data_IF_318112529085
#
_entry.id   IF_318112529085
#
_cell.length_a   1.000
_cell.length_b   1.000
_cell.length_c   1.000
_cell.angle_alpha   90.00
_cell.angle_beta   90.00
_cell.angle_gamma   90.00
#
_symmetry.space_group_name_H-M   'P 1'
#
loop_
_entity.id
_entity.type
_entity.pdbx_description
1 polymer ?
#
# COMPACT_ATOMS: atom_id res chain seq x y z
N UNK A 1 -60.92 12.73 17.52
CA UNK A 1 -59.98 12.05 17.09
C UNK A 1 -58.67 13.50 17.28
N UNK A 2 -59.18 14.51 17.28
CA UNK A 2 -57.27 15.37 17.53
C UNK A 2 -57.24 15.60 18.60
N UNK A 3 -57.93 15.79 19.58
CA UNK A 3 -58.11 15.58 20.95
C UNK A 3 -57.23 14.31 21.57
N UNK A 4 -57.16 13.53 21.20
CA UNK A 4 -56.18 12.19 21.53
C UNK A 4 -54.95 12.35 20.87
N UNK A 5 -54.69 12.89 19.85
CA UNK A 5 -53.50 12.79 19.24
C UNK A 5 -52.16 13.91 20.20
N UNK A 6 -53.74 14.80 20.49
CA UNK A 6 -52.61 16.11 21.98
C UNK A 6 -52.19 15.38 23.18
N UNK A 7 -53.19 14.51 23.61
CA UNK A 7 -52.75 13.97 24.81
C UNK A 7 -51.57 12.70 24.72
N UNK A 8 -51.59 12.02 23.24
CA UNK A 8 -50.64 11.34 23.23
C UNK A 8 -49.10 12.09 23.26
N UNK A 9 -48.84 12.86 22.33
CA UNK A 9 -48.23 13.92 22.79
C UNK A 9 -47.68 14.37 23.79
N UNK A 10 -48.78 14.94 25.12
CA UNK A 10 -48.03 15.46 26.19
C UNK A 10 -47.35 14.27 27.14
N UNK A 11 -48.18 13.22 26.78
CA UNK A 11 -47.69 12.16 27.86
C UNK A 11 -46.16 11.76 27.30
N UNK A 12 -45.87 11.87 25.66
CA UNK A 12 -44.58 11.60 25.44
C UNK A 12 -43.04 12.42 26.20
N UNK A 13 -43.66 13.89 26.31
CA UNK A 13 -42.87 14.80 26.81
C UNK A 13 -42.50 14.66 28.43
N UNK A 14 -43.24 14.11 29.48
CA UNK A 14 -42.88 14.00 30.39
C UNK A 14 -42.05 12.81 30.92
N UNK A 15 -41.23 12.04 29.78
CA UNK A 15 -40.65 10.71 30.48
C UNK A 15 -39.26 10.79 30.06
N UNK A 16 -38.80 12.28 29.78
CA UNK A 16 -37.45 12.74 28.95
C UNK A 16 -36.79 13.41 30.17
N UNK A 17 -37.07 13.07 31.43
CA UNK A 17 -36.64 14.50 32.52
C UNK A 17 -36.17 13.92 33.90
N UNK A 18 -35.65 12.50 34.09
CA UNK A 18 -34.92 11.94 35.00
C UNK A 18 -33.96 11.24 34.21
N UNK A 19 -32.40 11.55 33.80
CA UNK A 19 -31.44 11.15 34.26
C UNK A 19 -30.41 11.54 34.91
N UNK A 20 -30.23 10.87 35.99
CA UNK A 20 -29.61 11.00 37.06
C UNK A 20 -28.45 10.74 36.16
N UNK A 21 -27.58 11.87 36.52
CA UNK A 21 -26.15 11.63 35.76
C UNK A 21 -25.22 11.19 37.36
N UNK A 22 -24.84 9.60 36.63
CA UNK A 22 -24.11 8.46 37.46
C UNK A 22 -22.51 9.30 36.75
N UNK A 23 -21.61 10.47 37.96
CA UNK A 23 -20.61 10.55 37.93
C UNK A 23 -19.95 9.36 38.21
N UNK A 24 -19.26 8.52 37.72
CA UNK A 24 -18.51 7.35 38.21
C UNK A 24 -16.85 7.78 38.31
N UNK A 25 -16.61 8.68 39.55
CA UNK A 25 -15.17 9.34 39.66
C UNK A 25 -14.66 7.72 40.09
N UNK A 26 -14.04 6.89 39.02
CA UNK A 26 -13.21 5.77 39.75
C UNK A 26 -12.03 6.79 39.55
N UNK A 27 -11.84 6.65 41.11
CA UNK A 27 -10.27 7.05 42.04
C UNK A 27 -9.86 5.65 42.33
N UNK A 28 -8.57 4.94 40.89
CA UNK A 28 -7.74 4.29 40.86
C UNK A 28 -6.83 4.69 41.78
N UNK A 29 -6.79 4.12 43.31
CA UNK A 29 -5.60 4.10 43.99
C UNK A 29 -4.54 2.70 43.48
N UNK A 30 -3.51 2.79 42.58
CA UNK A 30 -2.83 2.28 42.18
C UNK A 30 -1.85 1.47 43.68
N UNK A 31 -2.22 0.25 44.04
CA UNK A 31 -1.51 -0.04 45.00
C UNK A 31 0.03 -0.82 44.21
N UNK A 32 1.17 0.15 45.05
CA UNK A 32 2.31 -0.27 44.72
C UNK A 32 2.64 -1.82 44.77
N UNK A 33 2.72 -2.75 43.62
CA UNK A 33 3.11 -4.10 43.45
C UNK A 33 3.87 -4.22 42.27
N UNK A 34 5.04 -4.40 42.87
CA UNK A 34 6.10 -4.69 41.99
C UNK A 34 6.12 -5.57 40.59
N UNK A 35 5.46 -4.73 39.70
CA UNK A 35 5.82 -5.29 38.24
C UNK A 35 6.06 -4.47 36.78
N UNK A 36 7.12 -4.58 36.40
CA UNK A 36 7.63 -4.38 35.64
C UNK A 36 6.95 -3.78 34.51
N UNK A 37 6.27 -2.92 34.41
CA UNK A 37 5.39 -1.98 33.35
C UNK A 37 6.35 -1.33 32.07
N UNK A 38 6.21 -2.69 30.92
CA UNK A 38 7.16 -1.86 29.81
C UNK A 38 6.48 -0.89 29.62
N UNK A 39 6.80 0.70 29.44
CA UNK A 39 6.51 1.64 28.88
C UNK A 39 5.69 1.44 27.79
N UNK A 40 4.33 0.99 27.53
CA UNK A 40 3.34 1.76 26.40
C UNK A 40 2.98 3.33 25.66
N UNK A 41 4.38 3.05 24.85
CA UNK A 41 4.83 4.65 25.01
C UNK A 41 3.82 4.53 23.52
N UNK A 42 2.27 4.84 24.40
CA UNK A 42 1.54 4.97 23.56
C UNK A 42 1.23 6.58 23.12
N UNK A 43 2.01 6.71 21.79
CA UNK A 43 2.31 8.37 21.31
C UNK A 43 1.30 8.83 20.98
N UNK A 44 0.17 9.15 22.16
CA UNK A 44 -1.23 10.17 21.45
C UNK A 44 -0.70 11.22 20.71
N UNK A 45 -1.19 10.35 19.36
CA UNK A 45 -0.87 11.34 18.09
C UNK A 45 -1.69 12.63 18.12
N UNK A 46 -1.45 13.42 18.04
CA UNK A 46 -2.18 14.89 17.95
C UNK A 46 -3.18 14.87 16.92
N UNK A 47 -4.25 15.81 17.12
CA UNK A 47 -5.06 15.84 16.17
C UNK A 47 -5.04 16.25 14.64
N UNK A 48 -3.99 16.66 14.16
CA UNK A 48 -3.16 17.13 13.15
C UNK A 48 -2.27 15.96 12.15
N UNK A 49 -1.83 15.03 13.16
CA UNK A 49 -0.96 13.42 13.24
C UNK A 49 -2.28 12.77 12.74
N UNK A 50 -3.31 12.72 13.63
CA UNK A 50 -4.50 11.72 13.11
C UNK A 50 -5.19 12.14 11.62
N UNK A 51 -5.24 13.24 11.82
CA UNK A 51 -5.88 13.90 10.59
C UNK A 51 -4.98 13.83 9.15
N UNK A 52 -3.90 13.75 9.31
CA UNK A 52 -3.02 13.26 8.23
C UNK A 52 -2.82 11.62 7.91
N UNK A 53 -2.83 11.24 9.06
CA UNK A 53 -3.02 9.25 8.83
C UNK A 53 -4.25 8.96 8.02
N UNK A 54 -5.43 9.61 8.32
CA UNK A 54 -7.06 9.31 7.26
C UNK A 54 -6.88 9.66 6.09
N UNK A 55 -5.84 10.32 5.73
CA UNK A 55 -5.56 10.71 4.33
C UNK A 55 -4.18 10.25 3.73
N UNK A 56 -3.61 9.12 4.38
CA UNK A 56 -2.27 8.54 3.83
C UNK A 56 -2.58 6.94 3.71
N UNK A 57 -2.27 6.17 2.96
CA UNK A 57 -2.27 4.76 2.70
C UNK A 57 -0.87 4.46 2.72
N UNK A 58 -0.67 2.87 3.17
CA UNK A 58 0.53 2.31 3.02
C UNK A 58 0.61 1.46 2.32
N UNK A 59 1.13 1.41 0.94
CA UNK A 59 1.21 0.86 -0.13
C UNK A 59 2.68 0.17 -0.61
N UNK A 60 2.52 -1.43 -1.20
CA UNK A 60 3.90 -1.65 -1.71
C UNK A 60 3.86 -1.42 -3.09
N UNK A 61 5.44 -1.11 -3.37
CA UNK A 61 6.11 -0.75 -4.76
C UNK A 61 6.91 -1.99 -5.15
N UNK A 62 6.85 -2.42 -5.82
CA UNK A 62 7.56 -3.75 -6.37
C UNK A 62 8.51 -3.13 -7.15
N UNK A 63 10.11 -3.32 -6.62
CA UNK A 63 11.19 -3.06 -8.13
C UNK A 63 12.44 -3.92 -8.01
N UNK A 64 13.17 -4.25 -9.22
CA UNK A 64 13.93 -4.96 -9.08
C UNK A 64 15.26 -5.07 -8.14
N UNK A 65 15.41 -6.01 -7.70
CA UNK A 65 16.74 -6.06 -6.78
C UNK A 65 18.47 -5.50 -7.81
N UNK A 66 18.82 -5.05 -6.75
CA UNK A 66 20.13 -4.54 -7.21
C UNK A 66 21.19 -6.16 -8.27
N UNK A 67 20.31 -7.22 -7.68
CA UNK A 67 20.93 -7.93 -8.86
C UNK A 67 20.22 -8.36 -10.29
N UNK A 68 19.03 -7.87 -10.19
CA UNK A 68 18.60 -8.00 -11.79
C UNK A 68 17.61 -9.04 -11.22
N UNK A 69 17.76 -9.74 -10.78
CA UNK A 69 17.04 -11.29 -11.29
C UNK A 69 15.29 -11.64 -10.48
N UNK A 70 14.93 -10.86 -9.62
CA UNK A 70 13.73 -10.52 -8.96
C UNK A 70 13.22 -9.47 -8.79
N UNK A 71 11.95 -9.52 -7.92
CA UNK A 71 11.44 -8.36 -7.28
C UNK A 71 11.40 -8.31 -5.77
N UNK A 72 11.31 -6.84 -4.95
CA UNK A 72 11.25 -7.20 -3.98
C UNK A 72 10.49 -5.80 -3.63
N UNK A 73 9.39 -5.39 -2.76
CA UNK A 73 8.38 -4.60 -2.15
C UNK A 73 9.02 -3.45 -1.64
N UNK A 74 8.98 -2.29 -1.61
CA UNK A 74 9.10 -1.42 -0.73
C UNK A 74 7.43 -0.51 -0.10
N UNK A 75 8.18 -0.42 0.71
CA UNK A 75 6.58 0.23 1.42
C UNK A 75 6.71 1.96 1.38
N UNK A 76 5.94 2.06 0.92
CA UNK A 76 5.87 3.68 0.85
C UNK A 76 4.36 4.38 1.26
N UNK A 77 4.15 5.05 1.98
CA UNK A 77 3.09 6.01 2.39
C UNK A 77 2.83 7.17 1.36
N UNK A 78 1.93 6.90 0.99
CA UNK A 78 0.76 7.63 -0.30
C UNK A 78 0.14 8.66 0.45
N UNK A 79 0.12 9.81 0.39
CA UNK A 79 -0.58 11.04 1.40
C UNK A 79 -1.90 11.29 0.11
N UNK A 80 -3.12 11.36 0.15
CA UNK A 80 -3.86 11.90 -0.85
C UNK A 80 -5.00 12.87 -0.07
N UNK A 81 -6.33 13.55 -0.95
CA UNK A 81 -6.97 14.41 -0.47
C UNK A 81 -8.35 13.80 -0.69
N UNK A 82 -9.45 14.04 0.15
CA UNK A 82 -10.57 13.29 0.34
C UNK A 82 -11.14 13.08 -1.10
N UNK A 83 -10.88 14.05 -1.97
CA UNK A 83 -11.64 14.25 -3.62
C UNK A 83 -10.68 13.04 -3.87
N UNK A 84 -9.84 12.76 -3.85
CA UNK A 84 -9.10 11.55 -4.14
C UNK A 84 -8.53 10.12 -4.06
N UNK A 85 -9.71 9.99 -3.20
CA UNK A 85 -9.93 8.30 -2.69
C UNK A 85 -10.35 7.59 -3.70
N UNK A 86 -10.15 7.99 -4.65
CA UNK A 86 -10.56 6.99 -5.86
C UNK A 86 -9.52 6.59 -6.68
N UNK A 87 -9.58 4.87 -6.87
CA UNK A 87 -8.78 3.76 -7.18
C UNK A 87 -7.63 4.35 -8.40
N UNK A 88 -8.49 4.78 -9.21
CA UNK A 88 -7.93 5.68 -10.41
C UNK A 88 -6.88 6.18 -9.94
N UNK A 89 -7.08 7.15 -9.08
CA UNK A 89 -6.21 8.67 -8.80
C UNK A 89 -5.01 7.35 -7.94
N UNK A 90 -5.18 6.80 -6.91
CA UNK A 90 -4.01 6.37 -6.88
C UNK A 90 -3.45 5.14 -7.20
N UNK A 91 -3.99 4.81 -8.27
CA UNK A 91 -3.06 3.92 -9.44
C UNK A 91 -2.39 4.84 -10.30
N UNK A 92 -2.65 5.87 -10.66
CA UNK A 92 -1.93 6.52 -11.43
C UNK A 92 -0.35 7.13 -10.79
N UNK A 93 -0.97 7.77 -9.41
CA UNK A 93 0.08 8.11 -8.55
C UNK A 93 1.07 6.93 -7.99
N UNK A 94 0.69 5.44 -7.82
CA UNK A 94 1.47 4.91 -7.80
C UNK A 94 2.56 4.03 -9.19
N UNK A 95 1.66 4.50 -10.23
CA UNK A 95 2.32 3.62 -11.74
C UNK A 95 3.65 5.33 -11.14
N UNK A 96 3.32 6.86 -11.06
CA UNK A 96 4.19 7.87 -11.03
C UNK A 96 5.15 7.60 -10.26
N UNK A 97 5.35 6.74 -8.61
CA UNK A 97 6.27 6.44 -7.95
C UNK A 97 7.27 5.56 -8.32
N UNK A 98 6.82 4.48 -9.13
CA UNK A 98 7.79 3.45 -9.89
C UNK A 98 8.19 4.29 -10.58
N UNK A 99 7.93 5.32 -11.71
CA UNK A 99 8.71 6.01 -12.63
C UNK A 99 9.63 6.71 -11.68
N UNK A 100 9.59 7.24 -10.16
CA UNK A 100 10.48 8.05 -9.70
C UNK A 100 11.83 7.13 -9.50
N UNK A 101 11.20 6.04 -9.23
CA UNK A 101 12.19 4.75 -8.52
C UNK A 101 11.79 4.71 -7.04
N UNK A 102 12.88 3.60 -6.13
CA UNK A 102 12.76 3.64 -5.16
C UNK A 102 13.84 4.11 -4.29
N UNK A 103 13.51 4.33 -2.86
CA UNK A 103 13.89 5.19 -2.09
C UNK A 103 15.51 3.98 -1.55
N UNK A 104 15.04 2.89 -1.41
CA UNK A 104 16.01 1.92 -0.47
C UNK A 104 16.91 1.63 -2.15
N UNK A 105 18.07 1.50 -1.19
CA UNK A 105 19.32 1.64 -2.23
C UNK A 105 19.55 0.04 -2.45
N UNK A 106 19.08 -1.08 -1.94
CA UNK A 106 19.30 -2.36 -2.54
C UNK A 106 18.50 -2.60 -3.43
N UNK A 107 17.39 -1.62 -3.61
CA UNK A 107 17.04 -1.52 -5.38
C UNK A 107 17.05 -1.00 -6.26
N UNK A 108 16.92 -1.18 -7.19
CA UNK A 108 17.22 -0.37 -8.85
C UNK A 108 16.03 -0.11 -9.14
N UNK A 109 15.94 0.71 -9.98
CA UNK A 109 14.68 1.35 -11.00
C UNK A 109 14.33 0.72 -11.86
N UNK A 110 12.81 0.33 -11.71
CA UNK A 110 12.20 -0.78 -12.65
C UNK A 110 12.40 -0.40 -14.06
N UNK A 111 11.30 0.67 -14.15
CA UNK A 111 11.01 1.50 -15.50
C UNK A 111 12.74 2.21 -16.20
N UNK A 112 12.53 1.98 -17.22
CA UNK A 112 13.73 2.57 -18.17
C UNK A 112 13.91 4.63 -17.88
N UNK A 113 14.81 5.09 -18.05
CA UNK A 113 15.17 6.26 -17.26
C UNK A 113 14.82 7.01 -18.85
N UNK A 114 13.70 7.78 -17.97
CA UNK A 114 12.78 8.83 -19.83
C UNK A 114 11.50 8.14 -19.37
N UNK A 115 11.22 7.18 -19.13
CA UNK A 115 9.61 6.59 -19.47
C UNK A 115 8.82 7.46 -18.73
N UNK A 116 7.83 7.67 -19.88
CA UNK A 116 6.69 8.78 -19.42
C UNK A 116 5.51 7.87 -19.17
N UNK A 117 4.27 8.65 -18.01
CA UNK A 117 2.48 7.59 -18.07
C UNK A 117 2.23 8.48 -18.87
N UNK A 118 1.57 8.66 -20.29
CA UNK A 118 0.55 8.93 -20.74
C UNK A 118 -0.83 8.98 -19.74
N UNK A 119 -1.19 7.47 -19.51
CA UNK A 119 -2.46 7.55 -18.78
C UNK A 119 -2.85 6.68 -18.29
N UNK A 120 -3.58 6.45 -16.92
CA UNK A 120 -4.29 5.01 -16.16
C UNK A 120 -5.74 5.43 -16.05
N UNK A 121 -5.77 4.16 -16.65
CA UNK A 121 -7.83 4.00 -16.91
C UNK A 121 -8.26 2.81 -16.00
N UNK A 122 -9.20 2.27 -15.00
CA UNK A 122 -10.00 1.54 -14.84
C UNK A 122 -10.75 1.01 -16.07
N UNK A 123 -10.98 -0.08 -16.30
CA UNK A 123 -12.24 -0.73 -17.07
C UNK A 123 -12.31 -2.21 -16.30
N UNK A 124 -13.51 -1.66 -15.41
CA UNK A 124 -14.07 -2.42 -14.60
C UNK A 124 -12.87 -2.65 -13.94
N UNK A 125 -12.13 -4.00 -13.01
CA UNK A 125 -11.22 -4.91 -12.04
C UNK A 125 -9.94 -5.00 -13.27
N UNK A 126 -9.72 -4.17 -14.57
CA UNK A 126 -8.34 -4.13 -14.99
C UNK A 126 -7.84 -2.48 -15.24
N UNK A 127 -6.67 -2.84 -14.50
CA UNK A 127 -6.35 -1.24 -14.75
C UNK A 127 -5.41 -1.42 -15.96
N UNK A 128 -5.59 -0.62 -16.77
CA UNK A 128 -5.07 0.16 -18.24
C UNK A 128 -4.24 1.13 -18.06
N UNK A 129 -2.51 0.73 -18.20
CA UNK A 129 -1.99 2.13 -17.74
C UNK A 129 -1.05 1.83 -19.25
N UNK A 130 -0.95 3.34 -20.01
CA UNK A 130 -0.31 3.64 -21.26
C UNK A 130 0.98 4.36 -20.73
N UNK A 131 1.92 3.70 -21.22
CA UNK A 131 3.54 4.36 -20.83
C UNK A 131 3.98 4.95 -22.69
N UNK A 132 4.79 5.86 -22.36
CA UNK A 132 5.47 6.48 -23.13
C UNK A 132 7.43 7.11 -23.38
N UNK A 133 7.70 7.45 -24.06
CA UNK A 133 8.70 7.76 -23.99
C UNK A 133 10.09 6.63 -23.63
N UNK A 134 11.06 6.85 -23.24
CA UNK A 134 11.89 5.44 -23.22
C UNK A 134 11.19 4.11 -22.56
N UNK A 135 10.33 4.12 -22.28
CA UNK A 135 9.50 2.86 -21.74
C UNK A 135 9.40 1.78 -23.32
N UNK A 136 9.67 2.27 -24.32
CA UNK A 136 9.79 1.67 -25.19
C UNK A 136 10.96 0.90 -25.45
N UNK A 137 12.21 0.88 -24.87
CA UNK A 137 13.54 0.13 -24.83
C UNK A 137 13.37 -1.01 -24.34
N UNK A 138 12.02 -1.57 -23.21
CA UNK A 138 11.96 -2.71 -23.07
C UNK A 138 11.42 -3.75 -23.88
N UNK A 139 11.25 -3.47 -25.12
CA UNK A 139 11.25 -4.37 -26.68
C UNK A 139 12.57 -5.08 -26.72
N UNK A 140 13.44 -4.09 -26.41
CA UNK A 140 14.90 -4.89 -26.70
C UNK A 140 15.52 -5.45 -25.58
N UNK A 141 15.28 -5.57 -24.62
CA UNK A 141 15.41 -6.27 -23.52
C UNK A 141 15.39 -7.91 -24.11
N UNK A 142 16.17 -8.52 -22.88
CA UNK A 142 15.59 -10.03 -22.88
C UNK A 142 14.42 -9.90 -22.05
N UNK A 143 13.45 -11.20 -22.34
CA UNK A 143 12.63 -11.80 -22.03
C UNK A 143 12.09 -11.48 -20.45
N UNK A 144 12.81 -12.56 -19.81
CA UNK A 144 13.12 -12.20 -18.13
C UNK A 144 13.26 -11.32 -17.56
N UNK A 145 13.94 -9.89 -18.14
CA UNK A 145 14.41 -8.50 -17.65
C UNK A 145 12.76 -7.89 -17.94
N UNK A 146 12.47 -8.16 -19.48
CA UNK A 146 11.05 -7.46 -19.63
C UNK A 146 9.64 -8.02 -18.50
N UNK A 147 10.12 -9.75 -18.31
CA UNK A 147 9.24 -10.11 -17.38
C UNK A 147 8.87 -9.39 -15.87
N UNK A 148 10.39 -9.25 -15.44
CA UNK A 148 10.15 -8.34 -14.21
C UNK A 148 9.93 -6.91 -14.28
N UNK A 149 9.53 -5.85 -15.35
CA UNK A 149 9.59 -4.59 -15.30
C UNK A 149 7.74 -5.17 -15.33
N UNK A 150 7.06 -5.89 -16.40
CA UNK A 150 5.79 -6.27 -16.40
C UNK A 150 5.35 -6.45 -15.16
N UNK A 151 5.77 -7.36 -14.44
CA UNK A 151 5.43 -7.66 -13.04
C UNK A 151 5.88 -6.62 -12.00
N UNK A 152 6.55 -6.04 -11.97
CA UNK A 152 6.60 -4.59 -10.94
C UNK A 152 5.34 -4.15 -11.00
N UNK A 153 5.45 -3.45 -12.38
CA UNK A 153 3.67 -2.45 -12.39
C UNK A 153 2.35 -3.62 -12.05
N UNK A 154 2.57 -4.50 -12.59
CA UNK A 154 1.41 -5.56 -12.18
C UNK A 154 0.98 -6.04 -10.64
N UNK A 155 1.95 -6.12 -10.33
CA UNK A 155 1.93 -6.66 -8.64
C UNK A 155 2.00 -5.80 -7.46
N UNK A 156 2.34 -4.08 -8.18
CA UNK A 156 2.16 -3.38 -7.50
C UNK A 156 0.51 -2.45 -7.79
N UNK A 157 -0.18 -2.61 -8.72
CA UNK A 157 -1.75 -2.31 -8.74
C UNK A 157 -2.20 -3.13 -7.97
N UNK A 158 -2.07 -4.50 -8.31
CA UNK A 158 -2.82 -5.48 -7.76
C UNK A 158 -2.92 -5.18 -6.19
N UNK A 159 -1.95 -4.62 -5.77
CA UNK A 159 -2.45 -4.52 -4.16
C UNK A 159 -3.68 -4.10 -3.78
N UNK A 160 -4.42 -3.21 -5.44
CA UNK A 160 -5.82 -2.66 -4.84
C UNK A 160 -6.98 -3.87 -4.89
N UNK A 161 -7.66 -3.68 -3.70
CA UNK A 161 -8.31 -4.82 -4.06
C UNK A 161 -9.58 -4.87 -4.84
N UNK A 162 -9.48 -3.78 -5.86
CA UNK A 162 -10.41 -3.46 -6.64
C UNK A 162 -9.81 -3.74 -8.30
N UNK A 163 -8.52 -3.96 -8.21
CA UNK A 163 -7.94 -4.58 -9.43
C UNK A 163 -7.13 -5.95 -9.20
N UNK A 164 -7.44 -6.59 -10.45
CA UNK A 164 -7.34 -7.90 -10.40
C UNK A 164 -6.50 -8.18 -11.89
N UNK A 165 -6.50 -7.84 -12.31
CA UNK A 165 -5.19 -7.39 -13.67
C UNK A 165 -4.80 -6.05 -14.09
N UNK A 166 -3.64 -6.07 -15.18
CA UNK A 166 -3.25 -5.05 -15.44
C UNK A 166 -3.29 -5.17 -17.21
N UNK A 167 -3.94 -4.55 -17.82
CA UNK A 167 -3.32 -4.31 -19.34
C UNK A 167 -1.76 -3.23 -19.23
N UNK A 168 -1.00 -3.44 -20.05
CA UNK A 168 0.22 -2.24 -20.02
C UNK A 168 -0.01 -2.14 -21.97
N UNK A 169 0.29 -0.63 -22.49
CA UNK A 169 0.29 -0.16 -23.49
C UNK A 169 1.36 0.38 -23.39
N UNK A 170 2.11 0.49 -24.82
CA UNK A 170 3.03 1.58 -24.94
C UNK A 170 2.39 2.54 -26.43
N UNK A 171 2.50 4.23 -26.42
CA UNK A 171 2.10 4.88 -26.96
C UNK A 171 0.44 4.33 -27.45
N UNK A 172 -0.31 3.75 -26.54
CA UNK A 172 -1.69 3.27 -26.91
C UNK A 172 -1.90 1.88 -27.36
N UNK A 173 -0.72 1.48 -27.61
CA UNK A 173 -0.91 0.01 -28.69
C UNK A 173 -0.06 -0.79 -27.76
N UNK A 174 -0.83 -2.20 -27.65
CA UNK A 174 -0.27 -3.77 -27.13
C UNK A 174 0.99 -3.89 -27.64
N UNK A 175 1.67 -4.54 -26.71
CA UNK A 175 3.27 -4.81 -26.89
C UNK A 175 3.25 -6.33 -26.77
N UNK A 176 2.64 -7.24 -26.39
CA UNK A 176 2.78 -8.58 -26.35
C UNK A 176 3.47 -9.05 -27.69
N UNK A 177 3.36 -9.28 -28.45
CA UNK A 177 4.12 -9.45 -29.77
C UNK A 177 5.40 -9.50 -29.70
N UNK A 178 5.92 -8.04 -29.18
CA UNK A 178 7.32 -7.47 -28.77
C UNK A 178 7.81 -7.99 -28.22
N UNK A 179 7.48 -8.45 -26.77
CA UNK A 179 7.70 -9.02 -25.62
C UNK A 179 7.70 -10.65 -25.37
N UNK A 180 6.92 -11.30 -26.56
CA UNK A 180 7.07 -12.60 -26.70
C UNK A 180 5.97 -13.17 -25.25
N UNK A 181 5.28 -12.68 -24.72
CA UNK A 181 4.67 -12.82 -23.79
C UNK A 181 3.31 -11.69 -23.60
N UNK A 182 2.22 -12.11 -23.02
CA UNK A 182 0.84 -11.39 -23.26
C UNK A 182 1.40 -10.03 -21.93
N UNK A 183 0.86 -8.98 -22.22
CA UNK A 183 1.09 -7.46 -21.91
C UNK A 183 -0.72 -6.92 -21.41
N UNK A 184 -1.58 -8.10 -22.01
CA UNK A 184 -2.89 -7.32 -21.62
C UNK A 184 -3.46 -8.28 -20.46
N UNK A 185 -4.39 -8.05 -19.75
CA UNK A 185 -4.77 -8.78 -18.68
C UNK A 185 -4.25 -9.65 -17.41
N UNK A 186 -2.73 -9.38 -17.69
CA UNK A 186 -1.90 -9.98 -16.85
C UNK A 186 -2.04 -9.87 -15.01
N UNK A 187 -2.38 -10.61 -14.60
CA UNK A 187 -2.46 -11.01 -12.91
C UNK A 187 -1.60 -11.16 -12.06
N UNK A 188 -1.60 -10.68 -11.12
CA UNK A 188 -0.64 -11.28 -10.18
C UNK A 188 0.36 -12.25 -9.74
N UNK A 189 1.83 -12.16 -9.60
CA UNK A 189 2.40 -13.18 -9.50
C UNK A 189 3.80 -13.30 -8.79
N UNK A 190 4.17 -13.95 -7.85
CA UNK A 190 4.57 -13.82 -6.44
C UNK A 190 6.07 -14.79 -7.31
N UNK A 191 6.11 -15.61 -7.69
CA UNK A 191 7.16 -16.64 -8.08
C UNK A 191 8.09 -15.53 -8.12
N UNK A 192 8.36 -14.49 -8.47
CA UNK A 192 9.51 -13.55 -8.75
C UNK A 192 9.59 -12.64 -8.10
N UNK A 193 9.21 -12.74 -6.77
CA UNK A 193 9.21 -11.39 -5.32
C UNK A 193 10.02 -12.26 -4.33
N UNK A 194 11.17 -11.91 -3.97
CA UNK A 194 11.45 -11.79 -2.72
C UNK A 194 11.69 -10.80 -1.82
N UNK A 195 11.66 -10.81 -0.88
CA UNK A 195 12.11 -9.92 0.72
C UNK A 195 13.34 -9.56 1.08
N UNK A 196 13.72 -8.77 0.70
CA UNK A 196 15.33 -8.71 0.62
C UNK A 196 15.29 -7.80 2.08
N UNK A 197 14.45 -7.86 2.81
CA UNK A 197 14.34 -7.19 4.16
C UNK A 197 15.04 -8.14 5.27
N UNK A 198 13.72 -9.30 5.26
CA UNK A 198 13.73 -10.26 5.85
C UNK A 198 14.99 -11.25 5.97
N UNK A 199 15.72 -11.70 4.55
CA UNK A 199 16.61 -12.15 4.14
C UNK A 199 17.75 -11.44 5.01
N UNK A 200 18.18 -9.98 4.73
CA UNK A 200 19.33 -9.49 5.33
C UNK A 200 19.07 -9.98 7.21
N UNK A 201 17.99 -9.48 7.79
CA UNK A 201 18.14 -10.38 9.24
C UNK A 201 18.26 -11.48 9.28
N UNK A 202 17.98 -12.63 8.01
CA UNK A 202 18.00 -13.76 8.61
C UNK A 202 19.66 -14.45 8.39
N UNK A 203 20.33 -13.26 7.73
CA UNK A 203 21.91 -13.81 7.44
C UNK A 203 22.89 -12.92 8.59
N UNK A 204 21.80 -11.63 9.30
CA UNK A 204 22.76 -11.32 10.35
C UNK A 204 22.34 -12.11 11.89
N UNK A 205 20.87 -12.84 12.01
CA UNK A 205 20.97 -13.84 12.96
C UNK A 205 21.92 -14.84 12.85
N UNK A 206 22.06 -15.45 11.20
CA UNK A 206 23.24 -16.62 11.87
C UNK A 206 24.36 -16.13 11.88
N UNK A 207 24.75 -15.68 11.07
CA UNK A 207 26.46 -14.70 11.62
C UNK A 207 26.39 -14.71 12.60
N UNK A 208 25.93 -13.94 13.90
CA UNK A 208 25.94 -13.84 15.00
C UNK A 208 25.50 -15.11 16.03
N UNK A 209 24.95 -16.24 15.75
CA UNK A 209 24.91 -17.77 15.97
C UNK A 209 26.23 -18.54 16.26
N UNK A 210 26.58 -18.25 14.72
CA UNK A 210 27.88 -18.76 14.34
C UNK A 210 29.07 -18.52 15.24
N UNK A 211 29.36 -16.92 15.32
CA UNK A 211 30.20 -16.15 16.46
C UNK A 211 30.50 -16.68 17.98
N UNK A 212 29.01 -16.88 18.16
CA UNK A 212 28.62 -17.34 19.71
C UNK A 212 29.17 -18.57 19.93
N UNK A 213 29.30 -19.83 19.07
CA UNK A 213 29.67 -21.36 19.18
C UNK A 213 31.30 -21.54 18.74
N UNK A 214 31.76 -20.34 18.26
CA UNK A 214 33.44 -20.51 17.97
C UNK A 214 34.06 -19.99 19.64
N UNK A 215 33.40 -19.48 20.26
CA UNK A 215 33.58 -18.51 21.74
C UNK A 215 33.51 -19.70 22.87
N UNK A 216 33.08 -20.84 23.00
CA UNK A 216 32.90 -22.04 23.88
C UNK A 216 33.93 -22.50 23.42
#
# INVERSE_FOLDING_TARGET
MKLFRILLCLLLVCVAGAGIGCRMDRDVTVSAGDDTIFPVSGEILSEAQSAALSTSCRVRLYFITQRGDMISPEMKLISFGEKEKRTQYLATTLVKALITGPSNTRLASTLPSGTTLNSVKLKGNVAVVDFGGEFGAIKSYDKAKSKLIIMSVVNTLTEFKDINAVTILYNGSDISDSLGFDSSNVSRDLSLVTDIENAAAEVEYTENVFLEIELE
#
